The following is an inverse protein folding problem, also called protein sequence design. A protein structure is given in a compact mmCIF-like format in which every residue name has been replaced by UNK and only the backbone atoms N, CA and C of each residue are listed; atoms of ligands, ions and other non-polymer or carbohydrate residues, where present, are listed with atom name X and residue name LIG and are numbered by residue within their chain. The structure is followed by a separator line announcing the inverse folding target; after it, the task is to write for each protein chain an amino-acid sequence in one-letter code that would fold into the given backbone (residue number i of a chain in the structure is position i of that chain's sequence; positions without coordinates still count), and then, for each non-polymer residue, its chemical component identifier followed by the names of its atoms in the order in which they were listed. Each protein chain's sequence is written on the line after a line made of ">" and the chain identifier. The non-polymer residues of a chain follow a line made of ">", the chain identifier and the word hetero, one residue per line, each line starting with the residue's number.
data_IF_250442287263
#
_entry.id   IF_250442287263
#
_cell.length_a   1.000
_cell.length_b   1.000
_cell.length_c   1.000
_cell.angle_alpha   90.00
_cell.angle_beta   90.00
_cell.angle_gamma   90.00
#
_symmetry.space_group_name_H-M   'P 1'
#
loop_
_entity.id
_entity.type
_entity.pdbx_description
1 polymer ?
#
# COMPACT_ATOMS: atom_id res chain seq x y z
N UNK A 1 10.85 1.01 -25.36
CA UNK A 1 10.52 -0.08 -24.75
C UNK A 1 10.08 -0.05 -23.25
N UNK A 2 11.43 0.96 -22.31
CA UNK A 2 11.32 0.83 -20.85
C UNK A 2 10.55 1.60 -20.12
N UNK A 3 10.05 2.65 -20.69
CA UNK A 3 8.77 3.21 -20.15
C UNK A 3 7.33 2.96 -20.23
N UNK A 4 7.06 2.19 -20.91
CA UNK A 4 5.70 1.72 -20.90
C UNK A 4 5.66 0.37 -19.54
N UNK A 5 7.07 -0.23 -19.51
CA UNK A 5 7.34 -0.90 -18.88
C UNK A 5 6.98 -0.68 -17.76
N UNK A 6 7.76 0.21 -17.11
CA UNK A 6 7.77 1.46 -15.77
C UNK A 6 6.25 1.25 -15.36
N UNK A 7 5.43 2.11 -16.39
CA UNK A 7 4.08 2.40 -15.93
C UNK A 7 3.20 1.08 -15.88
N UNK A 8 3.43 0.20 -16.44
CA UNK A 8 2.45 -0.93 -16.10
C UNK A 8 2.89 -1.46 -14.44
N UNK A 9 4.17 -1.12 -14.26
CA UNK A 9 4.56 -1.47 -12.75
C UNK A 9 3.99 -0.50 -11.67
N UNK A 10 3.59 0.39 -12.05
CA UNK A 10 3.25 1.60 -11.17
C UNK A 10 1.64 1.03 -11.22
N UNK A 11 0.87 0.92 -12.25
CA UNK A 11 -0.26 0.20 -12.45
C UNK A 11 -0.87 -0.42 -11.74
N UNK A 12 0.11 -1.90 -11.54
CA UNK A 12 0.11 -3.10 -10.86
C UNK A 12 0.33 -2.87 -9.24
N UNK A 13 1.14 -1.75 -9.00
CA UNK A 13 1.74 -1.62 -7.45
C UNK A 13 0.32 -0.74 -6.82
N UNK A 14 0.28 0.18 -7.49
CA UNK A 14 -1.73 0.75 -7.12
C UNK A 14 -2.89 -0.16 -7.09
N UNK A 15 -2.95 -0.75 -7.89
CA UNK A 15 -3.89 -2.08 -7.77
C UNK A 15 -3.60 -3.26 -6.78
N UNK A 16 -2.80 -3.63 -6.68
CA UNK A 16 -2.46 -4.22 -5.22
C UNK A 16 -2.84 -4.05 -3.85
N UNK A 17 -2.21 -2.56 -3.83
CA UNK A 17 -2.09 -1.89 -2.32
C UNK A 17 -3.65 -1.57 -2.26
N UNK A 18 -4.66 -1.21 -3.31
CA UNK A 18 -5.75 -0.74 -3.02
C UNK A 18 -6.72 -2.35 -2.73
N UNK A 19 -6.04 -3.77 -2.73
CA UNK A 19 -6.47 -4.86 -2.61
C UNK A 19 -6.72 -5.62 -0.66
N UNK A 20 -7.61 -4.32 -0.23
CA UNK A 20 -7.58 -4.66 1.15
C UNK A 20 -8.95 -5.13 1.25
N UNK A 21 -10.21 -4.94 0.77
CA UNK A 21 -11.43 -5.85 1.37
C UNK A 21 -11.18 -7.35 0.49
N UNK A 22 -10.68 -7.83 -0.07
CA UNK A 22 -10.42 -8.90 -0.76
C UNK A 22 -9.65 -9.81 0.17
N UNK A 23 -8.37 -9.45 0.62
CA UNK A 23 -7.70 -10.02 1.91
C UNK A 23 -7.99 -9.92 3.04
N UNK A 24 -9.16 -8.84 3.66
CA UNK A 24 -10.09 -9.04 5.04
C UNK A 24 -11.07 -10.23 4.89
N UNK A 25 -11.81 -10.23 3.73
CA UNK A 25 -12.72 -11.19 3.46
C UNK A 25 -12.52 -12.69 3.51
N UNK A 26 -11.00 -12.92 3.16
CA UNK A 26 -10.54 -14.17 3.02
C UNK A 26 -9.52 -14.77 4.13
N UNK A 27 -9.52 -13.76 5.07
CA UNK A 27 -8.76 -14.36 6.51
C UNK A 27 -7.40 -13.49 6.59
N UNK A 28 -6.90 -12.95 5.55
CA UNK A 28 -5.60 -12.20 5.81
C UNK A 28 -5.29 -11.46 7.18
N UNK A 29 -6.04 -11.93 7.98
CA UNK A 29 -6.09 -10.88 9.46
C UNK A 29 -5.79 -11.21 10.70
N UNK A 30 -4.53 -12.71 10.30
CA UNK A 30 -4.04 -13.17 11.49
C UNK A 30 -2.47 -12.69 11.62
N UNK A 31 -2.85 -11.76 13.27
CA UNK A 31 -1.02 -11.29 13.79
C UNK A 31 -0.48 -11.82 13.59
N UNK A 32 0.95 -11.27 12.96
CA UNK A 32 1.99 -11.91 13.11
C UNK A 32 2.32 -13.16 11.57
N UNK A 33 1.03 -13.33 11.02
CA UNK A 33 1.56 -14.27 9.79
C UNK A 33 0.93 -13.71 8.82
N UNK A 34 -0.13 -13.28 8.73
CA UNK A 34 -1.36 -13.13 7.50
C UNK A 34 -1.43 -11.57 7.05
N UNK A 35 -1.49 -11.15 8.55
CA UNK A 35 -1.98 -9.17 8.73
C UNK A 35 -1.06 -8.40 8.31
N UNK A 36 -0.91 -7.75 7.06
CA UNK A 36 -0.84 -6.79 6.38
C UNK A 36 -1.40 -5.27 7.31
N UNK A 37 -0.68 -3.94 6.61
CA UNK A 37 -0.95 -2.85 7.26
C UNK A 37 -2.30 -2.36 6.79
N UNK A 38 -2.38 -2.64 5.94
CA UNK A 38 -3.94 -2.03 5.33
C UNK A 38 -4.94 -2.70 5.98
N UNK A 39 -5.23 -3.83 6.21
CA UNK A 39 -5.81 -4.78 6.96
C UNK A 39 -5.85 -4.61 8.75
N UNK A 40 -4.89 -4.43 9.01
CA UNK A 40 -4.31 -4.03 10.54
C UNK A 40 -5.24 -2.51 10.53
N UNK A 41 -5.34 -1.63 9.98
CA UNK A 41 -5.80 -0.10 9.81
C UNK A 41 -7.26 -0.50 9.75
N UNK A 42 -8.19 -0.93 8.63
CA UNK A 42 -9.38 -1.41 9.23
C UNK A 42 -9.75 -1.96 10.48
N UNK A 43 -8.87 -2.97 10.77
CA UNK A 43 -9.52 -3.80 11.84
C UNK A 43 -9.43 -2.87 12.81
N UNK A 44 -8.39 -2.13 13.03
CA UNK A 44 -8.41 -1.10 14.71
C UNK A 44 -9.47 0.21 14.32
N UNK A 45 -9.69 0.61 13.15
CA UNK A 45 -10.57 1.67 13.16
C UNK A 45 -11.88 0.50 13.36
N UNK A 46 -12.71 -0.42 12.86
CA UNK A 46 -13.27 -1.39 13.12
C UNK A 46 -13.81 -1.88 14.38
N UNK A 47 -12.46 -1.82 15.22
CA UNK A 47 -12.96 -1.70 16.88
C UNK A 47 -13.13 -0.49 17.77
N UNK A 48 -12.65 0.54 16.80
CA UNK A 48 -13.13 1.79 17.40
C UNK A 48 -11.82 2.71 18.59
N UNK A 49 -10.76 2.05 17.93
CA UNK A 49 -8.83 2.23 18.24
C UNK A 49 -8.53 3.29 17.33
N UNK A 50 -9.35 4.52 17.17
CA UNK A 50 -8.91 5.23 15.85
C UNK A 50 -7.20 5.93 16.29
N UNK A 51 -7.08 5.81 16.94
CA UNK A 51 -5.78 6.29 18.14
C UNK A 51 -4.72 5.37 16.61
N UNK A 52 -4.50 4.32 17.12
CA UNK A 52 -4.01 3.13 16.58
C UNK A 52 -4.06 3.11 15.06
N UNK A 53 -5.38 3.38 13.95
CA UNK A 53 -5.45 2.94 12.94
C UNK A 53 -5.04 4.25 12.33
N UNK A 54 -4.97 5.55 12.73
CA UNK A 54 -4.46 6.78 12.27
C UNK A 54 -2.85 7.14 12.05
N UNK A 55 -2.66 6.10 13.07
CA UNK A 55 -1.13 5.98 13.67
C UNK A 55 -0.65 4.97 12.36
N UNK A 56 -0.84 3.90 12.18
CA UNK A 56 -1.15 3.06 11.16
C UNK A 56 -1.30 3.40 9.75
N UNK A 57 -2.20 4.32 9.23
CA UNK A 57 -2.54 5.20 8.28
C UNK A 57 -1.20 5.86 7.47
N UNK A 58 -0.98 6.88 8.79
CA UNK A 58 0.13 7.91 8.52
C UNK A 58 1.94 6.93 8.26
N UNK A 59 1.99 5.90 8.50
CA UNK A 59 3.01 4.83 7.65
C UNK A 59 2.85 4.02 7.15
N UNK A 60 1.40 3.92 6.45
CA UNK A 60 1.34 3.54 5.41
C UNK A 60 1.45 4.74 3.82
N UNK A 61 1.05 5.58 4.40
CA UNK A 61 0.93 6.72 3.51
C UNK A 61 2.24 6.98 3.09
N UNK A 62 2.95 7.66 4.57
CA UNK A 62 4.11 7.54 4.24
C UNK A 62 4.84 6.61 3.30
N UNK A 63 5.07 5.23 3.49
CA UNK A 63 5.68 4.27 2.88
C UNK A 63 5.61 4.09 1.22
N UNK A 64 4.26 4.55 1.24
CA UNK A 64 3.27 4.71 -0.32
C UNK A 64 3.86 5.73 -0.89
N UNK A 65 3.86 6.99 -0.15
CA UNK A 65 4.68 8.19 -1.11
C UNK A 65 5.89 7.84 -1.31
N UNK A 66 7.14 7.50 -0.45
CA UNK A 66 8.32 7.03 -0.55
C UNK A 66 8.41 5.92 -1.57
N UNK A 67 7.81 4.84 -1.83
CA UNK A 67 7.92 4.15 -2.87
C UNK A 67 7.45 4.54 -4.21
N UNK A 68 6.16 5.09 -4.62
CA UNK A 68 5.74 5.93 -5.63
C UNK A 68 7.06 6.97 -6.00
N UNK A 69 7.40 7.41 -5.07
CA UNK A 69 8.66 8.75 -5.13
C UNK A 69 9.65 8.14 -5.77
N UNK A 70 9.72 7.09 -5.45
CA UNK A 70 11.35 6.37 -5.97
C UNK A 70 10.92 5.75 -7.65
N UNK A 71 9.89 5.11 -7.65
CA UNK A 71 9.56 5.27 -9.19
C UNK A 71 9.36 6.33 -10.01
N UNK A 72 8.77 7.24 -9.58
CA UNK A 72 8.61 8.60 -10.57
C UNK A 72 10.30 9.07 -10.38
N UNK A 73 11.01 9.28 -9.70
CA UNK A 73 12.08 9.62 -10.05
C UNK A 73 12.98 8.65 -10.80
N UNK A 74 12.88 7.53 -10.93
CA UNK A 74 13.73 6.12 -11.72
C UNK A 74 13.11 6.56 -13.38
N UNK A 75 11.98 7.38 -12.98
CA UNK A 75 11.56 7.27 -14.08
C UNK A 75 11.42 8.98 -15.07
N UNK A 76 11.65 9.94 -14.03
CA UNK A 76 12.06 10.43 -14.52
C UNK A 76 13.36 10.72 -15.01
N UNK A 77 14.53 9.90 -14.30
CA UNK A 77 15.79 10.14 -14.86
C UNK A 77 16.58 9.65 -16.09
N UNK A 78 15.20 8.92 -16.41
CA UNK A 78 15.03 8.44 -17.98
C UNK A 78 14.47 8.96 -19.33
N UNK A 79 14.17 10.06 -18.74
CA UNK A 79 13.44 11.33 -19.37
C UNK A 79 14.30 12.65 -20.16
N UNK A 80 15.14 12.56 -19.02
CA UNK A 80 16.63 13.28 -19.72
C UNK A 80 17.81 12.95 -20.57
#
# INVERSE_FOLDING_TARGET
>A
ARLPMLAAVMAGFGAVISEVGASLMVGGNIKGSTRVLTTATVLETGKGNFDTAIALSLILLLLMFLVNWGLTWIQQGRRA
#
